data_IF_576981151697
#
_entry.id   IF_576981151697
#
_cell.length_a   1.000
_cell.length_b   1.000
_cell.length_c   1.000
_cell.angle_alpha   90.00
_cell.angle_beta   90.00
_cell.angle_gamma   90.00
#
_symmetry.space_group_name_H-M   'P 1'
#
loop_
_entity.id
_entity.type
_entity.pdbx_description
1 polymer ?
#
# COMPACT_ATOMS: atom_id res chain seq x y z
N UNK A 1 -4.76 -31.76 -24.67
CA UNK A 1 -5.71 -31.49 -23.66
C UNK A 1 -5.17 -32.20 -22.50
N UNK A 2 -3.63 -31.49 -21.36
CA UNK A 2 -3.64 -31.90 -20.23
C UNK A 2 -2.77 -31.67 -19.49
N UNK A 3 -2.54 -29.96 -19.11
CA UNK A 3 -1.60 -29.30 -18.31
C UNK A 3 -2.08 -28.13 -17.31
N UNK A 4 -3.21 -28.16 -17.42
CA UNK A 4 -4.15 -26.87 -16.52
C UNK A 4 -3.95 -27.39 -15.01
N UNK A 5 -3.85 -28.56 -14.31
CA UNK A 5 -3.45 -29.20 -13.42
C UNK A 5 -2.84 -29.00 -12.34
N UNK A 6 -1.18 -28.63 -12.58
CA UNK A 6 -0.23 -28.80 -11.91
C UNK A 6 0.22 -27.42 -11.19
N UNK A 7 -0.39 -26.26 -11.55
CA UNK A 7 0.28 -25.29 -11.10
C UNK A 7 -0.68 -24.66 -10.11
N UNK A 8 -2.04 -25.15 -9.81
CA UNK A 8 -2.89 -24.90 -8.97
C UNK A 8 -2.54 -25.65 -7.53
N UNK A 9 -2.42 -26.84 -7.77
CA UNK A 9 -2.07 -27.86 -6.79
C UNK A 9 -0.73 -27.60 -5.70
N UNK A 10 -0.07 -27.01 -6.76
CA UNK A 10 1.22 -26.55 -5.47
C UNK A 10 1.42 -25.11 -5.02
N UNK A 11 0.50 -24.51 -5.48
CA UNK A 11 0.02 -23.11 -4.99
C UNK A 11 -0.63 -23.66 -3.72
N UNK A 12 -1.42 -24.37 -3.80
CA UNK A 12 -2.44 -24.97 -2.39
C UNK A 12 -1.83 -25.78 -1.48
N UNK A 13 -1.13 -26.31 -1.51
CA UNK A 13 -0.07 -26.96 -0.95
C UNK A 13 0.69 -26.17 -0.04
N UNK A 14 1.72 -25.32 -1.27
CA UNK A 14 2.38 -24.54 0.32
C UNK A 14 1.67 -23.42 0.81
N UNK A 15 0.53 -23.08 0.65
CA UNK A 15 -0.27 -22.16 1.28
C UNK A 15 -1.00 -23.15 2.38
N UNK A 16 -1.31 -24.07 2.45
CA UNK A 16 -1.70 -25.03 3.75
C UNK A 16 -0.58 -25.48 4.43
N UNK A 17 0.62 -25.50 4.00
CA UNK A 17 1.96 -25.90 4.94
C UNK A 17 2.60 -24.43 5.78
N UNK A 18 2.09 -23.16 4.91
CA UNK A 18 2.41 -21.82 5.53
C UNK A 18 1.64 -21.25 6.80
N UNK A 19 0.47 -21.92 6.53
CA UNK A 19 -1.01 -22.04 7.89
C UNK A 19 -0.57 -22.57 8.98
N UNK A 20 -0.06 -23.64 8.94
CA UNK A 20 0.32 -25.14 9.95
C UNK A 20 1.14 -23.86 10.69
N UNK A 21 2.70 -23.68 9.97
CA UNK A 21 3.64 -22.59 11.01
C UNK A 21 3.20 -21.72 11.59
N UNK A 22 2.33 -20.88 10.95
CA UNK A 22 1.84 -19.81 11.86
C UNK A 22 0.78 -19.87 13.26
N UNK A 23 0.35 -21.05 13.10
CA UNK A 23 -0.21 -21.36 14.29
C UNK A 23 0.70 -22.09 15.60
N UNK A 24 2.11 -22.49 15.12
CA UNK A 24 3.14 -22.97 16.04
C UNK A 24 3.30 -21.77 16.76
N UNK A 25 3.44 -20.37 16.56
CA UNK A 25 4.11 -19.18 16.75
C UNK A 25 3.41 -18.83 17.50
N UNK A 26 1.68 -18.76 17.62
CA UNK A 26 1.28 -17.69 18.15
C UNK A 26 1.03 -19.14 19.64
N UNK A 27 1.69 -20.06 20.12
CA UNK A 27 1.57 -21.33 20.87
C UNK A 27 3.11 -20.73 22.24
N UNK A 28 3.86 -19.82 21.46
CA UNK A 28 5.14 -19.84 22.46
C UNK A 28 5.41 -18.20 22.38
N UNK A 29 5.08 -17.53 23.66
CA UNK A 29 6.16 -16.36 23.67
C UNK A 29 4.38 -15.33 24.48
N UNK A 30 4.41 -15.18 25.82
CA UNK A 30 4.15 -14.28 26.57
C UNK A 30 5.15 -14.88 27.80
N UNK A 31 5.91 -13.54 28.27
CA UNK A 31 6.94 -13.33 29.48
C UNK A 31 6.43 -13.01 30.23
N UNK A 32 6.38 -12.62 31.45
CA UNK A 32 5.85 -11.94 32.76
C UNK A 32 6.43 -10.74 32.63
N UNK A 33 5.76 -9.82 33.15
CA UNK A 33 5.86 -8.55 33.63
C UNK A 33 6.76 -8.34 35.52
N UNK A 34 7.58 -8.29 35.49
CA UNK A 34 8.04 -7.72 37.02
C UNK A 34 7.83 -6.48 37.51
N UNK A 35 6.99 -6.31 38.46
CA UNK A 35 7.46 -4.81 39.39
C UNK A 35 8.28 -4.48 40.33
N UNK A 36 9.14 -3.61 40.01
CA UNK A 36 9.44 -3.23 41.18
C UNK A 36 9.60 -1.68 41.17
N UNK A 37 8.96 -1.11 42.04
CA UNK A 37 9.41 0.44 42.54
C UNK A 37 10.55 1.08 43.75
N UNK A 38 10.59 2.13 43.63
CA UNK A 38 10.92 2.91 44.85
C UNK A 38 11.37 4.05 44.73
N UNK A 39 10.54 4.85 46.00
CA UNK A 39 10.42 6.58 45.83
C UNK A 39 12.08 6.59 46.40
N UNK A 40 12.38 7.61 46.46
CA UNK A 40 13.38 8.82 47.10
C UNK A 40 13.06 10.53 46.59
N UNK A 41 13.20 11.71 47.71
CA UNK A 41 12.79 12.77 47.45
C UNK A 41 13.95 13.69 48.30
N UNK A 42 14.10 14.34 47.18
CA UNK A 42 15.06 15.95 47.41
C UNK A 42 16.27 16.37 47.46
N UNK A 43 16.19 17.01 47.03
CA UNK A 43 17.41 17.74 47.30
C UNK A 43 17.54 19.37 45.46
N UNK A 44 17.27 20.59 46.12
CA UNK A 44 17.38 21.54 45.49
C UNK A 44 18.99 22.01 45.78
N UNK A 45 18.94 22.45 45.06
CA UNK A 45 20.54 23.62 44.87
C UNK A 45 20.18 24.34 43.51
N UNK A 46 20.31 25.52 44.08
CA UNK A 46 20.47 27.01 43.14
C UNK A 46 21.48 27.13 42.23
N UNK A 47 22.11 27.05 40.66
CA UNK A 47 22.93 28.16 39.87
C UNK A 47 22.13 29.09 38.77
N UNK A 48 22.68 30.04 38.87
CA UNK A 48 22.09 31.30 38.67
C UNK A 48 21.96 31.56 36.98
N UNK A 49 21.27 32.32 36.02
CA UNK A 49 20.73 32.63 34.85
C UNK A 49 21.94 32.82 34.28
N UNK A 50 22.85 32.43 33.43
CA UNK A 50 23.44 32.87 32.12
C UNK A 50 22.78 33.16 30.86
N UNK A 51 22.84 34.51 30.26
CA UNK A 51 22.15 35.10 29.24
C UNK A 51 23.39 34.02 28.06
N UNK A 52 22.66 34.26 26.86
CA UNK A 52 22.80 33.21 25.53
C UNK A 52 24.22 33.76 25.09
N UNK A 53 25.28 32.47 25.18
CA UNK A 53 26.73 33.12 24.58
C UNK A 53 26.21 32.75 22.73
N UNK A 54 25.95 33.54 22.13
CA UNK A 54 26.26 33.53 20.58
C UNK A 54 27.58 32.58 20.11
N UNK A 55 26.64 31.38 19.58
CA UNK A 55 27.66 29.89 19.22
C UNK A 55 26.80 29.52 17.92
N UNK A 56 27.77 29.79 17.20
CA UNK A 56 28.17 29.01 16.19
C UNK A 56 26.82 28.42 15.27
N UNK A 57 26.21 29.14 14.22
CA UNK A 57 25.13 28.02 13.24
C UNK A 57 25.91 26.90 13.16
N UNK A 58 24.84 25.41 13.49
CA UNK A 58 24.95 24.35 12.84
C UNK A 58 23.10 24.27 12.53
N UNK A 59 23.49 24.93 11.73
CA UNK A 59 21.76 24.60 10.72
C UNK A 59 22.65 23.30 9.41
N UNK A 60 22.78 22.62 10.10
CA UNK A 60 22.95 20.91 9.25
C UNK A 60 22.11 20.61 9.50
N UNK A 61 21.27 20.14 9.83
CA UNK A 61 20.34 18.59 10.01
C UNK A 61 18.95 18.90 9.21
N UNK A 62 18.46 20.34 8.75
CA UNK A 62 17.11 20.32 8.24
C UNK A 62 16.82 19.79 6.88
N UNK A 63 17.66 20.06 6.07
CA UNK A 63 17.98 20.24 4.89
C UNK A 63 17.50 18.69 4.12
N UNK A 64 18.28 17.69 4.71
CA UNK A 64 18.59 15.99 4.66
C UNK A 64 16.98 15.49 4.25
N UNK A 65 15.83 15.46 5.53
CA UNK A 65 14.58 15.45 5.42
C UNK A 65 13.55 15.55 4.49
N UNK A 66 13.70 17.00 4.45
CA UNK A 66 13.27 17.68 3.41
C UNK A 66 13.11 17.59 2.10
N UNK A 67 14.41 17.00 1.49
CA UNK A 67 14.75 16.54 0.04
C UNK A 67 14.97 15.13 -0.18
N UNK A 68 14.82 14.41 1.28
CA UNK A 68 14.47 13.22 0.86
C UNK A 68 12.85 12.78 0.78
N UNK A 69 11.96 13.70 1.58
CA UNK A 69 10.67 13.56 1.42
C UNK A 69 10.41 14.27 0.04
N UNK A 70 10.68 14.84 -0.53
CA UNK A 70 10.54 15.45 -1.80
C UNK A 70 10.47 14.38 -2.96
N UNK A 71 12.02 13.72 -2.88
CA UNK A 71 12.46 12.36 -3.39
C UNK A 71 11.54 11.36 -3.99
N UNK A 72 10.77 10.97 -2.03
CA UNK A 72 9.91 9.96 -1.77
C UNK A 72 8.68 10.32 -2.64
N UNK A 73 8.18 11.70 -2.55
CA UNK A 73 6.89 12.08 -3.00
C UNK A 73 7.08 12.33 -4.88
N UNK A 74 8.19 12.71 -5.19
CA UNK A 74 8.25 12.34 -6.76
C UNK A 74 8.47 11.05 -7.11
N UNK A 75 8.88 10.47 -6.86
CA UNK A 75 9.04 8.48 -6.86
C UNK A 75 7.60 8.23 -6.67
N UNK A 76 6.78 8.39 -5.97
CA UNK A 76 5.30 7.96 -5.73
C UNK A 76 4.16 8.50 -6.89
N UNK A 77 4.81 9.84 -6.97
CA UNK A 77 3.82 10.47 -8.66
C UNK A 77 3.76 9.76 -9.70
N UNK A 78 5.62 9.81 -10.03
CA UNK A 78 6.56 8.73 -11.38
C UNK A 78 5.69 7.66 -11.50
N UNK A 79 5.28 6.79 -10.38
CA UNK A 79 5.00 5.13 -10.28
C UNK A 79 3.48 4.83 -10.38
N UNK A 80 2.98 6.06 -9.74
CA UNK A 80 1.21 5.86 -10.13
C UNK A 80 0.75 6.75 -11.31
N UNK A 81 1.53 7.45 -12.18
CA UNK A 81 1.40 8.05 -13.54
C UNK A 81 2.36 6.72 -14.48
N UNK A 82 3.26 6.31 -14.21
CA UNK A 82 3.24 4.87 -14.90
C UNK A 82 2.22 3.40 -14.90
N UNK A 83 1.73 3.20 -13.12
CA UNK A 83 0.57 2.40 -13.85
C UNK A 83 -0.68 2.85 -13.61
N UNK A 84 -1.35 4.16 -13.81
CA UNK A 84 -2.12 4.53 -14.50
C UNK A 84 -2.23 4.53 -16.27
N UNK A 85 -0.90 4.83 -16.64
CA UNK A 85 -0.57 4.84 -17.88
C UNK A 85 -0.65 3.41 -18.48
N UNK A 86 -0.17 2.94 -17.89
CA UNK A 86 -0.20 1.08 -18.31
C UNK A 86 -1.40 0.35 -17.94
N UNK A 87 -2.30 0.58 -16.82
CA UNK A 87 -3.53 0.32 -17.06
C UNK A 87 -4.77 0.85 -18.00
N UNK A 88 -4.25 1.98 -18.37
CA UNK A 88 -5.08 3.17 -19.73
C UNK A 88 -4.76 1.93 -21.03
N UNK A 89 -3.56 1.64 -20.91
CA UNK A 89 -2.51 1.39 -22.69
C UNK A 89 -3.52 0.06 -23.30
N UNK A 90 -4.68 -0.72 -22.91
CA UNK A 90 -5.13 -1.61 -23.40
C UNK A 90 -6.55 -1.31 -22.96
N UNK A 91 -7.12 -0.34 -22.18
CA UNK A 91 -8.49 -0.32 -22.04
C UNK A 91 -9.55 0.48 -22.51
N UNK A 92 -10.41 -0.07 -23.18
CA UNK A 92 -11.37 1.01 -23.75
C UNK A 92 -12.34 1.76 -22.77
N UNK A 93 -12.07 2.74 -22.50
CA UNK A 93 -12.89 3.72 -21.37
C UNK A 93 -12.69 4.79 -21.31
N UNK A 94 -13.07 5.69 -20.66
CA UNK A 94 -13.12 6.97 -19.83
C UNK A 94 -12.29 6.70 -18.60
N UNK A 95 -10.75 7.49 -18.53
CA UNK A 95 -10.25 7.34 -17.53
C UNK A 95 -10.10 9.09 -16.69
N UNK A 96 -10.32 8.60 -15.23
CA UNK A 96 -10.13 10.24 -14.82
C UNK A 96 -9.17 9.70 -13.76
N UNK A 97 -8.42 10.86 -13.34
CA UNK A 97 -7.02 10.35 -12.36
C UNK A 97 -7.77 11.51 -11.22
N UNK A 98 -6.84 11.52 -9.67
CA UNK A 98 -7.14 11.88 -8.71
C UNK A 98 -8.77 12.20 -8.64
N UNK A 99 -9.53 11.13 -8.55
CA UNK A 99 -11.27 11.39 -8.50
C UNK A 99 -11.92 11.42 -6.84
N UNK A 100 -12.38 12.84 -6.80
CA UNK A 100 -12.94 13.15 -5.77
C UNK A 100 -14.43 12.92 -5.54
N UNK A 101 -15.24 11.44 -5.26
CA UNK A 101 -16.60 11.88 -4.95
C UNK A 101 -17.08 13.48 -4.51
N UNK A 102 -18.30 13.28 -5.28
CA UNK A 102 -18.75 14.86 -4.56
C UNK A 102 -19.45 15.25 -3.72
N UNK A 103 -19.72 13.73 -3.07
CA UNK A 103 -20.21 13.56 -1.78
C UNK A 103 -19.61 13.14 -0.83
N UNK A 104 -18.09 12.71 -1.02
CA UNK A 104 -17.17 13.26 0.22
C UNK A 104 -15.89 13.34 -0.79
N UNK A 105 -15.31 14.95 -0.47
CA UNK A 105 -14.10 15.24 -0.94
C UNK A 105 -12.81 15.23 -0.21
N UNK A 106 -12.96 14.56 1.15
CA UNK A 106 -11.97 13.93 1.58
C UNK A 106 -11.10 12.80 0.90
N UNK A 107 -11.95 11.81 0.29
CA UNK A 107 -11.61 10.91 -0.72
C UNK A 107 -11.03 11.86 -1.64
N UNK A 108 -9.48 10.76 -2.25
CA UNK A 108 -8.98 10.97 -3.35
C UNK A 108 -8.39 9.55 -3.97
N UNK A 109 -9.41 9.20 -4.94
CA UNK A 109 -8.78 8.12 -5.55
C UNK A 109 -7.79 8.17 -6.87
N UNK A 110 -6.59 7.31 -7.12
CA UNK A 110 -5.74 7.61 -7.72
C UNK A 110 -6.38 7.24 -9.28
N UNK A 111 -7.11 6.88 -9.68
CA UNK A 111 -7.57 6.41 -10.95
C UNK A 111 -8.71 5.97 -11.15
N UNK A 112 -9.87 6.37 -11.94
CA UNK A 112 -11.46 5.41 -12.19
C UNK A 112 -11.64 5.14 -13.58
N UNK A 113 -11.60 4.20 -14.13
CA UNK A 113 -11.95 4.00 -15.38
C UNK A 113 -13.44 3.61 -15.60
N UNK A 114 -13.67 4.42 -16.38
CA UNK A 114 -15.48 3.65 -16.25
C UNK A 114 -15.16 3.21 -18.44
N UNK A 115 -16.43 2.57 -18.16
CA UNK A 115 -16.40 2.00 -19.65
C UNK A 115 -17.98 1.11 -19.61
N UNK A 116 -19.08 1.77 -20.05
CA UNK A 116 -20.36 1.84 -19.76
C UNK A 116 -20.59 2.08 -18.63
N UNK A 117 -21.20 0.39 -18.05
CA UNK A 117 -21.17 0.15 -16.55
C UNK A 117 -20.29 -0.12 -15.35
N UNK A 118 -19.32 -0.45 -16.21
CA UNK A 118 -17.93 -1.13 -16.00
C UNK A 118 -17.59 -0.07 -15.41
N UNK A 119 -16.95 0.12 -13.69
CA UNK A 119 -16.37 1.13 -13.28
C UNK A 119 -14.93 -0.06 -12.47
N UNK A 120 -14.05 0.38 -12.88
CA UNK A 120 -12.93 -0.05 -12.10
C UNK A 120 -12.30 1.34 -11.65
N UNK A 121 -11.71 0.92 -10.66
CA UNK A 121 -11.28 1.73 -9.23
C UNK A 121 -9.19 1.54 -9.34
N UNK A 122 -8.91 2.35 -9.62
CA UNK A 122 -7.54 2.03 -9.38
C UNK A 122 -6.53 2.66 -8.34
N UNK A 123 -5.80 1.69 -7.69
CA UNK A 123 -5.24 1.99 -6.19
C UNK A 123 -3.95 2.19 -6.32
N UNK A 124 -3.02 3.00 -5.89
CA UNK A 124 -1.69 2.26 -6.44
C UNK A 124 -0.63 3.42 -5.00
N UNK A 125 -0.04 1.97 -4.09
CA UNK A 125 0.59 2.26 -3.08
C UNK A 125 2.31 2.09 -3.62
N UNK A 126 3.01 2.52 -3.08
CA UNK A 126 4.89 2.75 -3.29
C UNK A 126 5.33 2.47 -1.99
N UNK A 127 6.45 1.41 -2.11
CA UNK A 127 7.06 1.34 -0.93
C UNK A 127 8.32 0.57 -1.70
N UNK A 128 9.67 0.99 -0.75
CA UNK A 128 10.86 0.23 -1.12
C UNK A 128 11.05 -0.54 -0.91
N UNK A 129 11.04 -1.36 0.24
CA UNK A 129 11.21 -2.68 0.63
C UNK A 129 10.16 -3.59 0.39
N UNK A 130 9.02 -3.53 -0.11
CA UNK A 130 7.76 -4.13 0.17
C UNK A 130 7.13 -4.57 1.39
N UNK A 131 7.48 -3.76 2.36
CA UNK A 131 6.92 -3.02 3.93
C UNK A 131 5.63 -1.74 3.75
N UNK A 132 4.52 -2.28 4.01
CA UNK A 132 3.34 -1.64 3.90
C UNK A 132 2.71 -1.90 5.17
N UNK A 133 2.60 -0.97 6.39
CA UNK A 133 2.06 -1.57 7.46
C UNK A 133 0.17 -1.92 6.44
N UNK A 134 -0.97 -3.06 6.60
CA UNK A 134 -2.15 -3.80 6.89
C UNK A 134 -2.54 -2.18 6.77
N UNK A 135 -3.20 -1.69 7.90
CA UNK A 135 -3.43 -0.12 7.75
C UNK A 135 -3.77 0.76 6.74
N UNK A 136 -2.63 0.76 5.86
CA UNK A 136 -2.35 1.30 4.71
C UNK A 136 -3.41 0.77 3.46
N UNK A 137 -3.56 -0.01 3.23
CA UNK A 137 -4.38 -1.08 2.94
C UNK A 137 -5.99 -0.99 2.86
N UNK A 138 -5.82 -0.95 4.84
CA UNK A 138 -6.91 -0.91 5.15
C UNK A 138 -8.23 0.43 4.83
N UNK A 139 -6.95 1.36 5.42
CA UNK A 139 -7.46 2.54 4.72
C UNK A 139 -8.40 2.80 3.26
N UNK A 140 -7.38 2.86 2.32
CA UNK A 140 -7.81 2.72 0.81
C UNK A 140 -8.83 2.10 0.51
N UNK A 141 -9.20 0.58 0.88
CA UNK A 141 -10.20 -0.12 0.94
C UNK A 141 -11.35 0.32 1.84
N UNK A 142 -11.34 1.34 2.70
CA UNK A 142 -12.36 1.63 3.44
C UNK A 142 -12.91 3.10 2.65
N UNK A 143 -11.66 4.04 1.88
CA UNK A 143 -12.15 4.92 1.68
C UNK A 143 -12.76 4.75 -0.03
N UNK A 144 -12.36 3.37 -0.57
CA UNK A 144 -13.12 2.95 -1.74
C UNK A 144 -14.49 2.70 -1.45
N UNK A 145 -14.62 1.99 -0.37
CA UNK A 145 -16.15 1.51 -0.02
C UNK A 145 -17.07 2.76 0.39
N UNK A 146 -16.81 3.70 0.71
CA UNK A 146 -17.62 4.80 0.80
C UNK A 146 -17.58 5.32 -0.59
N UNK A 147 -16.29 5.32 -1.71
CA UNK A 147 -16.75 5.52 -3.15
C UNK A 147 -18.03 4.45 -3.57
N UNK A 148 -18.04 3.40 -3.74
CA UNK A 148 -18.59 2.11 -4.08
C UNK A 148 -20.44 2.72 -3.56
N UNK A 149 -20.31 2.28 -1.91
CA UNK A 149 -21.82 3.10 -1.78
C UNK A 149 -22.34 4.02 -2.20
N UNK A 150 -22.04 5.31 -2.61
CA UNK A 150 -22.50 6.40 -3.49
C UNK A 150 -22.44 5.77 -4.65
N UNK A 151 -22.51 4.95 -5.39
CA UNK A 151 -22.70 4.54 -6.42
C UNK A 151 -24.39 4.06 -6.64
N UNK A 152 -24.79 4.39 -8.38
CA UNK A 152 -26.48 3.83 -8.45
C UNK A 152 -25.96 2.23 -8.52
N UNK A 153 -26.93 1.68 -7.79
CA UNK A 153 -26.98 -0.19 -7.89
C UNK A 153 -26.43 -0.66 -9.07
N UNK A 154 -26.69 -0.27 -10.12
CA UNK A 154 -26.57 -0.51 -11.81
C UNK A 154 -24.94 -0.55 -11.63
N UNK A 155 -24.26 0.15 -11.15
CA UNK A 155 -22.69 0.65 -11.48
C UNK A 155 -22.56 -0.31 -10.47
N UNK A 156 -22.80 -0.87 -9.27
CA UNK A 156 -22.14 -1.47 -7.77
C UNK A 156 -21.71 -2.70 -8.79
N UNK A 157 -22.52 -3.78 -9.96
CA UNK A 157 -22.56 -5.17 -10.55
C UNK A 157 -21.32 -5.34 -11.46
N UNK A 158 -21.02 -3.87 -11.93
CA UNK A 158 -19.93 -3.72 -12.57
C UNK A 158 -18.30 -3.12 -11.86
N UNK A 159 -18.40 -3.22 -10.14
CA UNK A 159 -17.40 -2.45 -9.87
C UNK A 159 -16.45 -3.58 -9.51
N UNK A 160 -14.86 -3.24 -9.62
CA UNK A 160 -13.94 -3.63 -9.41
C UNK A 160 -12.54 -3.03 -8.97
N UNK A 161 -11.79 -3.11 -7.91
CA UNK A 161 -10.40 -2.78 -8.27
C UNK A 161 -9.85 -3.44 -8.37
N UNK A 162 -8.42 -2.55 -9.16
CA UNK A 162 -6.61 -3.06 -8.88
C UNK A 162 -5.99 -1.87 -8.03
N UNK A 163 -5.75 -3.14 -7.40
CA UNK A 163 -4.50 -2.49 -6.18
C UNK A 163 -3.17 -2.82 -6.77
N UNK A 164 -2.47 -2.12 -6.99
CA UNK A 164 -1.10 -1.78 -7.85
C UNK A 164 -0.30 -2.01 -6.85
N UNK A 165 0.90 -2.43 -6.02
CA UNK A 165 1.89 -1.87 -5.73
C UNK A 165 3.30 -2.01 -5.98
N UNK A 166 3.74 -1.27 -6.23
CA UNK A 166 4.50 -0.87 -6.67
C UNK A 166 6.29 -0.84 -5.71
N UNK A 167 7.26 -1.47 -6.48
CA UNK A 167 8.43 -1.46 -5.53
C UNK A 167 9.99 -0.96 -6.04
N UNK A 168 10.90 -0.68 -5.45
CA UNK A 168 11.96 -0.10 -6.22
C UNK A 168 12.55 -1.44 -7.13
N UNK A 169 12.60 -2.35 -6.30
CA UNK A 169 13.05 -3.93 -7.07
C UNK A 169 12.24 -5.02 -7.41
N UNK A 170 12.88 -5.86 -7.18
CA UNK A 170 11.73 -6.78 -7.68
C UNK A 170 11.83 -7.80 -6.46
N UNK A 171 10.45 -7.68 -5.69
CA UNK A 171 10.42 -8.67 -4.40
C UNK A 171 10.81 -10.39 -4.84
N UNK A 172 11.32 -10.50 -3.43
CA UNK A 172 10.89 -12.09 -3.59
C UNK A 172 9.93 -12.58 -3.59
N UNK A 173 8.89 -13.53 -3.76
CA UNK A 173 8.17 -14.75 -4.01
C UNK A 173 6.79 -14.29 -2.33
N UNK A 174 8.11 -14.92 -1.20
CA UNK A 174 7.17 -14.84 -0.17
C UNK A 174 7.09 -13.76 0.78
N UNK A 175 7.81 -12.20 0.26
CA UNK A 175 7.05 -11.28 0.09
C UNK A 175 6.11 -10.79 -0.02
N UNK A 176 5.62 -11.13 -1.74
CA UNK A 176 5.17 -10.55 -2.61
C UNK A 176 3.51 -11.30 -1.88
N UNK A 177 3.95 -12.86 -1.86
CA UNK A 177 2.74 -13.47 -1.02
C UNK A 177 2.14 -12.81 0.53
N UNK A 178 3.02 -12.63 1.32
CA UNK A 178 2.66 -11.86 2.48
C UNK A 178 1.98 -10.48 2.10
N UNK A 179 2.21 -9.74 1.49
CA UNK A 179 1.31 -8.36 0.66
C UNK A 179 0.22 -9.15 0.19
N UNK A 180 -0.20 -10.04 -0.61
CA UNK A 180 -1.37 -10.24 -1.14
C UNK A 180 -2.13 -11.25 0.40
N UNK A 181 -1.92 -11.85 1.34
CA UNK A 181 -2.27 -12.09 2.27
C UNK A 181 -2.66 -10.85 3.30
N UNK A 182 -2.11 -10.07 3.31
CA UNK A 182 -2.24 -8.75 4.08
C UNK A 182 -3.20 -7.99 3.17
N UNK A 183 -3.64 -7.88 2.07
CA UNK A 183 -4.14 -7.46 1.42
C UNK A 183 -5.78 -8.44 1.68
N UNK A 184 -5.66 -9.33 1.41
CA UNK A 184 -6.87 -10.54 1.26
C UNK A 184 -7.70 -10.12 2.95
N UNK A 185 -6.88 -9.97 3.82
CA UNK A 185 -7.20 -9.73 5.46
C UNK A 185 -7.66 -8.25 5.42
N UNK A 186 -7.11 -7.35 4.81
CA UNK A 186 -7.71 -6.42 5.03
C UNK A 186 -8.83 -5.58 4.41
N UNK A 187 -9.50 -6.58 2.68
CA UNK A 187 -10.20 -6.69 2.25
C UNK A 187 -11.23 -7.72 2.50
N UNK A 188 -11.56 -8.47 3.28
CA UNK A 188 -12.60 -9.21 3.70
C UNK A 188 -13.84 -9.25 4.14
N UNK A 189 -14.05 -7.48 4.15
CA UNK A 189 -15.61 -7.14 4.12
C UNK A 189 -16.09 -6.40 3.29
N UNK A 190 -14.64 -6.53 1.81
CA UNK A 190 -14.76 -5.28 0.52
C UNK A 190 -16.13 -6.34 -0.15
N UNK A 191 -17.21 -5.20 -0.77
CA UNK A 191 -18.58 -5.43 -1.14
C UNK A 191 -18.20 -6.03 -3.14
N UNK A 192 -16.84 -6.32 -3.16
CA UNK A 192 -16.62 -5.85 -4.73
C UNK A 192 -15.07 -6.85 -4.63
N UNK A 193 -14.73 -7.55 -5.49
CA UNK A 193 -13.54 -7.69 -6.24
C UNK A 193 -12.41 -6.63 -5.84
N UNK A 194 -11.62 -7.27 -5.78
CA UNK A 194 -10.31 -6.66 -5.36
C UNK A 194 -8.66 -7.71 -6.24
N UNK A 195 -8.45 -6.97 -7.06
CA UNK A 195 -7.33 -7.71 -7.71
C UNK A 195 -5.80 -7.01 -7.38
N UNK A 196 -4.69 -7.77 -6.62
CA UNK A 196 -3.51 -7.18 -6.39
C UNK A 196 -2.52 -7.48 -7.77
N UNK A 197 -1.85 -6.35 -7.81
CA UNK A 197 -0.66 -6.34 -8.93
C UNK A 197 0.31 -5.82 -8.11
N UNK A 198 1.84 -6.52 -8.36
CA UNK A 198 3.15 -5.92 -8.06
C UNK A 198 4.06 -6.15 -9.00
N UNK A 199 4.69 -4.74 -9.23
CA UNK A 199 5.53 -4.36 -10.01
C UNK A 199 6.77 -3.63 -9.47
N UNK A 200 7.91 -3.85 -10.02
CA UNK A 200 9.07 -3.10 -10.09
C UNK A 200 9.09 -2.04 -10.96
N UNK A 201 9.44 -1.16 -9.98
CA UNK A 201 9.18 0.45 -10.94
C UNK A 201 10.30 0.15 -12.52
N UNK A 202 11.06 -0.44 -12.60
CA UNK A 202 11.80 -0.78 -13.97
C UNK A 202 11.24 -1.75 -14.64
N UNK A 203 10.27 -2.49 -14.61
CA UNK A 203 9.24 -3.23 -15.48
C UNK A 203 8.21 -2.35 -15.54
N UNK A 204 7.48 -1.62 -14.70
CA UNK A 204 6.66 -0.30 -15.35
C UNK A 204 7.15 0.05 -16.58
N UNK A 205 8.54 0.57 -16.65
CA UNK A 205 9.01 1.59 -17.28
C UNK A 205 9.16 0.54 -18.18
N UNK A 206 9.29 -0.30 -18.53
CA UNK A 206 9.52 -1.17 -19.62
C UNK A 206 8.83 -1.49 -20.59
N UNK A 207 7.48 -1.93 -19.76
CA UNK A 207 6.26 -2.40 -20.06
C UNK A 207 5.48 -0.93 -20.73
N UNK A 208 5.89 -0.04 -20.37
CA UNK A 208 5.17 0.91 -21.12
C UNK A 208 6.04 1.76 -22.18
N UNK A 209 7.66 1.75 -22.25
CA UNK A 209 8.36 2.16 -23.19
C UNK A 209 7.73 0.98 -24.73
N UNK A 210 7.80 -0.34 -24.43
CA UNK A 210 7.58 -1.19 -25.31
C UNK A 210 5.98 -1.25 -25.68
N UNK A 211 4.97 -0.51 -24.94
CA UNK A 211 3.28 -1.02 -25.23
C UNK A 211 3.22 -2.69 -24.74
N UNK A 212 3.62 -3.01 -24.09
CA UNK A 212 3.47 -4.70 -23.43
C UNK A 212 2.31 -4.21 -22.60
N UNK A 213 0.94 -5.09 -22.90
CA UNK A 213 -0.63 -5.20 -21.89
C UNK A 213 -0.11 -5.41 -20.60
N UNK A 214 -0.41 -4.41 -19.42
CA UNK A 214 -0.26 -5.02 -18.36
C UNK A 214 -0.68 -6.28 -17.73
N UNK A 215 -1.58 -6.69 -18.60
CA UNK A 215 -2.25 -8.09 -18.34
C UNK A 215 -2.75 -9.09 -19.83
N UNK A 216 -1.82 -9.87 -20.10
CA UNK A 216 -2.48 -11.09 -21.09
C UNK A 216 -2.93 -12.02 -20.26
#
# INVERSE_FOLDING_TARGET
MKSLGLVDAMTEATFSKLRFELNDIKAAGTPPVSAEGEDLAGQATSMPPQSPAVVGSDQGGAIDGFTQGAARASRLLLAEELAVNLLTLGQRGTVRRRVSPRFNRNIVLDAVVTNGDLIRVIEVKYTTNGKLPVDKYKSSIDDIVLYYEGLDDQLKSGFAVDLIIITEEILPIQVQVKIKVDIDLANSAAPFPVRVHIYAVEDLKRMVEFGEPAFA
#
